data_IF_201883530094
#
_entry.id   IF_201883530094
#
_cell.length_a   1.000
_cell.length_b   1.000
_cell.length_c   1.000
_cell.angle_alpha   90.00
_cell.angle_beta   90.00
_cell.angle_gamma   90.00
#
_symmetry.space_group_name_H-M   'P 1'
#
loop_
_entity.id
_entity.type
_entity.pdbx_description
1 polymer ?
#
# COMPACT_ATOMS: atom_id res chain seq x y z
N UNK A 1 -20.01 -24.90 -10.35
CA UNK A 1 -19.77 -24.20 -8.91
C UNK A 1 -19.04 -22.94 -9.45
N UNK A 2 -19.06 -21.57 -9.83
CA UNK A 2 -18.43 -20.75 -10.18
C UNK A 2 -17.28 -20.29 -8.61
N UNK A 3 -16.28 -19.27 -9.16
CA UNK A 3 -15.22 -18.75 -8.39
C UNK A 3 -15.92 -17.57 -7.63
N UNK A 4 -17.30 -16.90 -8.30
CA UNK A 4 -17.98 -16.22 -7.95
C UNK A 4 -19.11 -16.91 -6.85
N UNK A 5 -19.79 -17.87 -7.12
CA UNK A 5 -20.84 -18.66 -6.34
C UNK A 5 -19.63 -19.45 -5.22
N UNK A 6 -18.69 -19.55 -4.61
CA UNK A 6 -17.50 -19.49 -3.61
C UNK A 6 -17.56 -18.26 -2.77
N UNK A 7 -17.03 -17.55 -3.92
CA UNK A 7 -16.96 -16.28 -2.36
C UNK A 7 -18.59 -15.58 -1.92
N UNK A 8 -19.55 -15.96 -2.98
CA UNK A 8 -20.89 -15.29 -2.25
C UNK A 8 -21.18 -16.36 -1.35
N UNK A 9 -21.01 -17.89 -1.23
CA UNK A 9 -20.99 -18.86 -0.37
C UNK A 9 -20.52 -18.61 0.83
N UNK A 10 -19.65 -18.51 0.91
CA UNK A 10 -18.50 -18.12 2.04
C UNK A 10 -18.59 -17.30 2.79
N UNK A 11 -19.42 -15.75 2.38
CA UNK A 11 -20.19 -14.12 2.94
C UNK A 11 -21.00 -14.10 3.32
N UNK A 12 -21.85 -15.52 2.69
CA UNK A 12 -23.62 -15.73 3.92
C UNK A 12 -22.98 -16.88 4.86
N UNK A 13 -21.99 -17.69 4.65
CA UNK A 13 -21.48 -18.42 6.30
C UNK A 13 -21.09 -17.69 7.14
N UNK A 14 -20.29 -16.81 6.64
CA UNK A 14 -19.35 -15.98 7.16
C UNK A 14 -20.07 -14.62 8.48
N UNK A 15 -21.27 -13.76 7.48
CA UNK A 15 -22.49 -12.95 7.89
C UNK A 15 -23.13 -13.77 9.21
N UNK A 16 -23.41 -15.28 9.08
CA UNK A 16 -24.22 -15.92 10.11
C UNK A 16 -23.40 -16.45 11.42
N UNK A 17 -22.06 -16.29 11.09
CA UNK A 17 -20.80 -16.98 12.51
C UNK A 17 -20.76 -15.65 12.90
N UNK A 18 -20.82 -14.86 12.55
CA UNK A 18 -20.31 -13.39 13.09
C UNK A 18 -20.09 -13.03 14.41
N UNK A 19 -21.09 -13.51 15.70
CA UNK A 19 -21.22 -13.48 16.78
C UNK A 19 -20.74 -14.97 17.83
N UNK A 20 -20.82 -16.53 16.65
CA UNK A 20 -20.59 -17.61 17.49
C UNK A 20 -18.85 -17.21 18.15
N UNK A 21 -18.75 -18.48 19.14
CA UNK A 21 -17.58 -17.84 19.61
C UNK A 21 -16.67 -18.25 18.28
N UNK A 22 -15.16 -18.37 18.43
CA UNK A 22 -14.17 -18.88 18.06
C UNK A 22 -13.84 -20.34 18.25
N UNK A 23 -13.20 -20.83 17.34
CA UNK A 23 -12.78 -22.45 17.89
C UNK A 23 -11.77 -22.49 19.06
N UNK A 24 -11.73 -23.05 20.07
CA UNK A 24 -10.53 -22.97 21.09
C UNK A 24 -9.20 -23.20 20.30
N UNK A 25 -9.19 -24.33 19.27
CA UNK A 25 -8.25 -24.78 18.46
C UNK A 25 -7.83 -23.77 17.25
N UNK A 26 -8.33 -22.42 16.94
CA UNK A 26 -8.26 -21.26 15.68
C UNK A 26 -6.71 -20.78 15.89
N UNK A 27 -6.21 -21.02 14.51
CA UNK A 27 -4.74 -20.71 15.06
C UNK A 27 -4.82 -19.21 14.86
N UNK A 28 -4.79 -18.49 15.25
CA UNK A 28 -4.24 -16.98 15.72
C UNK A 28 -3.45 -16.54 14.63
N UNK A 29 -4.15 -16.57 12.99
CA UNK A 29 -3.06 -16.22 11.90
C UNK A 29 -3.03 -14.52 12.11
N UNK A 30 -1.92 -14.15 12.63
CA UNK A 30 -1.77 -12.39 12.02
C UNK A 30 -0.85 -12.64 10.54
N UNK A 31 -1.68 -12.41 9.67
CA UNK A 31 -1.04 -12.36 8.39
C UNK A 31 -0.23 -10.83 7.98
N UNK A 32 -0.54 -10.03 8.83
CA UNK A 32 0.05 -8.70 8.33
C UNK A 32 1.50 -8.04 9.55
N UNK A 33 2.51 -9.06 9.29
CA UNK A 33 3.55 -8.40 9.81
C UNK A 33 4.14 -7.20 9.32
N UNK A 34 2.72 -5.50 9.55
CA UNK A 34 3.39 -4.66 9.14
C UNK A 34 3.54 -3.85 10.58
N UNK A 35 4.50 -3.18 11.01
CA UNK A 35 4.43 -2.07 12.11
C UNK A 35 3.68 -0.99 11.45
N UNK A 36 2.69 -0.41 11.96
CA UNK A 36 2.37 1.13 12.12
C UNK A 36 3.50 1.99 12.69
N UNK A 37 3.29 3.09 11.57
CA UNK A 37 4.36 4.24 11.66
C UNK A 37 3.10 5.45 11.86
N UNK A 38 3.18 6.14 12.75
CA UNK A 38 2.89 7.24 13.08
C UNK A 38 3.74 8.60 12.88
N UNK A 39 3.61 9.91 12.24
CA UNK A 39 4.00 10.49 11.93
C UNK A 39 3.27 12.01 11.96
N UNK A 40 3.84 13.17 12.59
CA UNK A 40 3.10 14.47 12.40
C UNK A 40 3.27 15.20 11.16
N UNK A 41 2.50 15.75 10.68
CA UNK A 41 2.45 16.20 9.88
C UNK A 41 1.66 17.53 9.32
N UNK A 42 1.43 18.77 8.87
CA UNK A 42 0.67 19.53 8.63
C UNK A 42 -0.89 19.41 8.00
N UNK A 43 -1.69 20.04 8.96
CA UNK A 43 -2.98 20.15 8.10
C UNK A 43 -2.96 20.35 6.24
N UNK A 44 -1.88 21.50 6.21
CA UNK A 44 -1.58 21.48 4.70
C UNK A 44 -1.05 20.65 3.69
N UNK A 45 -0.58 19.77 4.56
CA UNK A 45 0.82 18.84 3.78
C UNK A 45 -0.61 17.60 3.64
N UNK A 46 -1.17 17.05 4.55
CA UNK A 46 -1.98 16.08 4.43
C UNK A 46 -3.41 16.47 3.20
N UNK A 47 -3.23 17.84 3.24
CA UNK A 47 -4.64 17.97 1.85
C UNK A 47 -3.66 18.18 0.77
N UNK A 48 -2.43 18.64 0.68
CA UNK A 48 -1.61 18.13 -1.12
C UNK A 48 -1.53 16.66 -0.94
N UNK A 49 -1.27 15.80 0.05
CA UNK A 49 -1.15 14.26 -0.27
C UNK A 49 -2.26 13.57 -0.94
N UNK A 50 -3.12 13.67 -0.08
CA UNK A 50 -5.09 13.45 -0.48
C UNK A 50 -5.36 13.97 -1.78
N UNK A 51 -4.88 15.15 -2.15
CA UNK A 51 -5.66 15.90 -3.83
C UNK A 51 -4.06 14.94 -4.45
N UNK A 52 -2.90 14.51 -4.55
CA UNK A 52 -2.37 14.45 -5.52
C UNK A 52 -2.73 12.55 -5.38
N UNK A 53 -2.67 11.42 -4.49
CA UNK A 53 -3.41 10.57 -4.04
C UNK A 53 -4.61 10.02 -4.59
N UNK A 54 -5.56 11.28 -4.85
CA UNK A 54 -6.79 11.63 -5.54
C UNK A 54 -6.86 11.12 -7.34
N UNK A 55 -5.47 12.47 -7.78
CA UNK A 55 -5.18 12.83 -8.94
C UNK A 55 -5.02 10.84 -9.52
N UNK A 56 -4.27 10.47 -8.69
CA UNK A 56 -3.21 9.33 -9.04
C UNK A 56 -4.50 7.78 -8.85
N UNK A 57 -5.49 8.57 -8.37
CA UNK A 57 -6.66 6.99 -8.27
C UNK A 57 -5.73 6.03 -7.38
N UNK A 58 -5.10 6.63 -6.59
CA UNK A 58 -4.78 5.64 -5.35
C UNK A 58 -5.11 5.70 -4.01
N UNK A 59 -4.97 5.02 -3.18
CA UNK A 59 -5.28 5.43 -1.72
C UNK A 59 -3.94 6.36 -1.03
N UNK A 60 -3.90 7.40 -0.47
CA UNK A 60 -2.66 7.75 0.20
C UNK A 60 -1.97 7.07 1.18
N UNK A 61 -2.02 6.13 1.80
CA UNK A 61 -1.30 5.19 2.30
C UNK A 61 -0.66 4.71 1.15
N UNK A 62 -1.08 3.77 0.06
CA UNK A 62 0.00 3.53 -1.16
C UNK A 62 0.73 4.11 -1.44
N UNK A 63 0.19 5.83 -1.81
CA UNK A 63 0.81 6.59 -1.82
C UNK A 63 2.33 7.00 -1.08
N UNK A 64 2.28 7.56 0.24
CA UNK A 64 2.92 7.55 1.17
C UNK A 64 4.05 6.27 1.16
N UNK A 65 3.52 5.00 1.23
CA UNK A 65 4.57 3.79 1.35
C UNK A 65 5.23 3.83 0.41
N UNK A 66 4.80 4.17 -0.92
CA UNK A 66 6.10 4.27 -2.13
C UNK A 66 6.94 4.59 -2.12
N UNK A 67 6.92 6.48 -1.45
CA UNK A 67 7.90 7.61 -1.16
C UNK A 67 8.42 7.06 0.01
N UNK A 68 8.34 6.52 0.88
CA UNK A 68 8.89 5.74 2.32
C UNK A 68 10.09 4.61 1.54
N UNK A 69 9.33 3.80 0.58
CA UNK A 69 10.45 2.55 -0.12
C UNK A 69 11.57 3.49 -1.34
N UNK A 70 11.03 4.52 -1.95
CA UNK A 70 11.89 4.68 -2.76
C UNK A 70 12.59 5.90 -2.34
N UNK A 71 12.76 6.74 -1.22
CA UNK A 71 13.01 7.41 -0.38
C UNK A 71 14.26 6.28 0.42
N UNK A 72 13.99 4.83 1.23
CA UNK A 72 15.11 4.05 1.51
C UNK A 72 16.07 3.24 0.23
N UNK A 73 15.05 2.91 -1.13
CA UNK A 73 16.25 2.40 -1.85
C UNK A 73 17.27 3.95 -2.32
N UNK A 74 16.66 4.99 -2.76
CA UNK A 74 18.10 6.11 -2.89
C UNK A 74 18.70 6.11 -1.70
N UNK A 75 19.02 5.72 -0.42
CA UNK A 75 19.78 6.05 0.69
C UNK A 75 20.42 4.19 0.19
N UNK A 76 19.75 3.18 -0.21
CA UNK A 76 20.63 2.01 0.09
C UNK A 76 21.63 1.54 -1.05
N UNK A 77 21.49 2.78 -1.92
CA UNK A 77 22.25 2.87 -2.98
C UNK A 77 23.87 2.80 -2.89
N UNK A 78 24.76 2.27 -2.33
CA UNK A 78 26.03 2.13 -2.08
C UNK A 78 26.68 1.74 -3.37
N UNK A 79 25.76 1.56 -4.80
CA UNK A 79 26.33 1.27 -5.86
C UNK A 79 25.88 1.46 -6.94
N UNK A 80 27.10 2.44 -8.11
CA UNK A 80 26.85 2.99 -9.41
C UNK A 80 25.28 2.45 -10.26
N UNK A 81 25.41 1.04 -10.47
CA UNK A 81 24.10 0.56 -10.90
C UNK A 81 22.73 0.96 -10.77
N UNK A 82 22.53 0.89 -9.49
CA UNK A 82 21.83 1.43 -8.20
C UNK A 82 21.30 3.36 -8.42
N UNK A 83 22.37 3.89 -8.21
CA UNK A 83 22.07 5.70 -9.29
C UNK A 83 21.87 5.37 -10.79
N UNK A 84 21.92 4.42 -11.74
CA UNK A 84 21.84 4.78 -12.99
C UNK A 84 20.17 4.30 -12.96
N UNK A 85 20.12 3.34 -12.52
CA UNK A 85 18.65 2.92 -12.50
C UNK A 85 17.45 4.17 -11.82
N UNK A 86 18.49 4.91 -10.91
CA UNK A 86 17.18 6.11 -9.99
C UNK A 86 17.01 7.16 -11.21
N UNK A 87 18.29 7.22 -12.14
CA UNK A 87 18.21 8.46 -13.28
C UNK A 87 17.67 8.20 -14.13
N UNK A 88 17.38 6.43 -14.43
CA UNK A 88 16.52 6.51 -15.75
C UNK A 88 14.95 6.34 -15.47
N UNK A 89 14.79 6.13 -13.88
CA UNK A 89 13.37 6.33 -13.65
C UNK A 89 13.08 8.08 -13.64
N UNK A 90 14.13 8.88 -13.27
CA UNK A 90 13.38 10.30 -12.74
C UNK A 90 13.82 10.83 -14.54
N UNK A 91 14.32 10.47 -15.32
CA UNK A 91 14.06 10.95 -17.17
C UNK A 91 12.90 10.41 -17.84
N UNK A 92 12.06 9.44 -17.01
CA UNK A 92 11.04 8.97 -18.09
C UNK A 92 9.83 9.44 -17.28
N UNK A 93 10.19 10.34 -15.77
CA UNK A 93 9.50 11.19 -14.75
C UNK A 93 8.97 12.63 -15.65
N UNK A 94 10.28 13.16 -16.38
CA UNK A 94 10.27 14.67 -16.74
C UNK A 94 9.70 13.76 -18.05
N UNK A 95 9.98 13.29 -18.85
CA UNK A 95 9.34 12.68 -20.29
C UNK A 95 7.71 12.96 -20.31
N UNK A 96 7.31 12.39 -19.22
CA UNK A 96 5.73 12.11 -18.94
C UNK A 96 5.28 13.68 -18.44
N UNK A 97 6.16 15.18 -18.01
CA UNK A 97 6.03 15.88 -17.63
C UNK A 97 5.41 17.00 -18.64
N UNK A 98 6.73 16.57 -20.00
CA UNK A 98 6.77 17.44 -20.77
C UNK A 98 5.87 17.03 -22.26
N UNK A 99 5.20 15.89 -22.01
CA UNK A 99 4.23 15.32 -23.03
C UNK A 99 2.92 15.78 -22.73
#
# INVERSE_FOLDING_TARGET
MSEQDRVRQAAIEAEATMNDPLPDDAPATRPNRTVPVSVRLSPAMVAEIEALAKRLEIPSSTLLRGWIQQGLAAHHQTTVAGALDQLAADLQRLRQIVA
#
